data_IF_929512773664
#
_entry.id   IF_929512773664
#
_cell.length_a   1.000
_cell.length_b   1.000
_cell.length_c   1.000
_cell.angle_alpha   90.00
_cell.angle_beta   90.00
_cell.angle_gamma   90.00
#
_symmetry.space_group_name_H-M   'P 1'
#
loop_
_entity.id
_entity.type
_entity.pdbx_description
1 polymer ?
#
# COMPACT_ATOMS: atom_id res chain seq x y z
N UNK A 1 4.48 2.31 -6.71
CA UNK A 1 3.41 3.36 -6.43
C UNK A 1 3.02 2.94 -4.70
N UNK A 2 2.82 4.38 -4.18
CA UNK A 2 3.03 4.16 -2.74
C UNK A 2 1.69 3.98 -2.60
N UNK A 3 0.25 4.09 -2.81
CA UNK A 3 -0.63 3.70 -2.84
C UNK A 3 -0.80 2.94 -4.68
N UNK A 4 -1.64 1.66 -4.16
CA UNK A 4 -2.13 0.46 -5.44
C UNK A 4 -2.86 1.84 -6.28
N UNK A 5 -2.56 1.62 -7.76
CA UNK A 5 -3.39 2.14 -8.28
C UNK A 5 -4.98 1.56 -8.97
N UNK A 6 -5.25 0.04 -8.10
CA UNK A 6 -6.46 -0.31 -7.38
C UNK A 6 -7.15 0.25 -6.66
N UNK A 7 -6.43 1.14 -6.08
CA UNK A 7 -7.47 1.66 -4.39
C UNK A 7 -7.89 3.13 -4.98
N UNK A 8 -8.20 3.46 -5.97
CA UNK A 8 -8.86 5.07 -6.55
C UNK A 8 -9.99 5.11 -6.49
N UNK A 9 -10.62 4.22 -6.18
CA UNK A 9 -12.21 4.71 -5.45
C UNK A 9 -12.07 4.63 -4.04
N UNK A 10 -11.05 4.32 -3.54
CA UNK A 10 -10.83 4.14 -1.90
C UNK A 10 -10.27 5.44 -1.79
N UNK A 11 -9.48 5.78 -2.03
CA UNK A 11 -8.64 7.31 -2.44
C UNK A 11 -9.44 8.34 -2.21
N UNK A 12 -10.73 8.54 -3.45
CA UNK A 12 -12.01 9.24 -3.37
C UNK A 12 -12.63 9.44 -2.32
N UNK A 13 -12.87 8.10 -1.69
CA UNK A 13 -13.87 8.04 -0.57
C UNK A 13 -13.37 8.71 0.63
N UNK A 14 -12.18 8.26 0.86
CA UNK A 14 -11.67 8.69 2.08
C UNK A 14 -11.27 10.54 2.43
N UNK A 15 -11.41 11.04 1.06
CA UNK A 15 -10.58 12.49 0.86
C UNK A 15 -9.36 13.04 0.70
N UNK A 16 -8.65 11.93 0.31
CA UNK A 16 -7.47 12.23 0.24
C UNK A 16 -6.85 12.35 -1.06
N UNK A 17 -8.26 12.49 -2.10
CA UNK A 17 -7.89 12.95 -3.49
C UNK A 17 -7.07 14.62 -3.21
N UNK A 18 -7.44 15.80 -2.20
CA UNK A 18 -6.72 16.63 -2.17
C UNK A 18 -5.10 16.81 -1.56
N UNK A 19 -5.14 15.86 -1.68
CA UNK A 19 -3.28 15.61 -1.00
C UNK A 19 -2.31 15.52 -2.19
N UNK A 20 -2.79 14.98 -3.98
CA UNK A 20 -2.24 15.40 -4.96
C UNK A 20 -2.21 16.68 -5.54
N UNK A 21 -1.16 17.63 -5.41
CA UNK A 21 -1.48 18.69 -5.74
C UNK A 21 -1.11 19.35 -7.18
N UNK A 22 -0.20 18.04 -7.71
CA UNK A 22 0.04 18.41 -9.25
C UNK A 22 -1.45 17.89 -10.10
N UNK A 23 -1.67 19.25 -11.05
CA UNK A 23 -2.71 18.92 -11.92
C UNK A 23 -2.63 17.87 -12.34
N UNK A 24 -3.37 17.00 -12.69
CA UNK A 24 -3.21 15.79 -14.41
C UNK A 24 -3.85 16.90 -15.14
N UNK A 25 -2.97 16.69 -16.37
CA UNK A 25 -3.19 16.90 -17.59
C UNK A 25 -4.83 16.28 -17.98
N UNK A 26 -5.71 16.79 -18.76
CA UNK A 26 -7.26 16.05 -18.60
C UNK A 26 -7.21 14.25 -19.07
N UNK A 27 -6.39 13.61 -19.18
CA UNK A 27 -5.52 12.61 -19.45
C UNK A 27 -5.23 11.45 -18.42
N UNK A 28 -4.81 11.99 -17.52
CA UNK A 28 -4.08 11.85 -16.69
C UNK A 28 -5.29 11.60 -15.17
N UNK A 29 -4.95 10.58 -14.00
CA UNK A 29 -5.51 10.30 -13.11
C UNK A 29 -4.57 11.07 -11.97
N UNK A 30 -4.91 11.98 -10.74
CA UNK A 30 -4.04 12.30 -10.19
C UNK A 30 -3.05 11.11 -9.28
N UNK A 31 -3.70 9.70 -9.27
CA UNK A 31 -3.37 8.29 -8.59
C UNK A 31 -1.79 8.12 -9.53
N UNK A 32 -1.78 8.27 -10.82
CA UNK A 32 -0.67 8.44 -11.95
C UNK A 32 0.35 9.60 -11.16
N UNK A 33 0.43 10.48 -11.07
CA UNK A 33 1.45 11.85 -10.40
C UNK A 33 2.97 11.11 -9.80
N UNK A 34 3.61 11.69 -10.20
CA UNK A 34 4.84 11.62 -8.92
C UNK A 34 4.68 11.40 -7.69
N UNK A 35 4.00 12.14 -7.56
CA UNK A 35 3.86 12.33 -5.74
C UNK A 35 3.55 11.40 -5.17
N UNK A 36 2.98 10.34 -5.71
CA UNK A 36 2.05 9.04 -5.79
C UNK A 36 2.88 8.05 -5.94
N UNK A 37 4.45 8.17 -5.73
CA UNK A 37 5.60 7.56 -6.30
C UNK A 37 6.97 7.54 -5.27
N UNK A 38 7.75 6.05 -4.96
CA UNK A 38 9.06 6.25 -5.21
C UNK A 38 9.68 5.38 -5.49
N UNK A 39 10.52 5.73 -6.29
CA UNK A 39 11.69 4.90 -7.03
C UNK A 39 12.48 4.28 -6.83
N UNK A 40 12.37 2.75 -6.77
CA UNK A 40 12.57 1.77 -5.90
C UNK A 40 13.47 0.35 -6.57
N UNK A 41 14.45 -0.23 -6.71
CA UNK A 41 14.99 -1.62 -7.01
C UNK A 41 13.49 -2.06 -7.00
N UNK A 42 13.70 -3.35 -7.97
CA UNK A 42 12.26 -3.90 -8.28
C UNK A 42 12.24 -5.19 -7.12
N UNK A 43 13.32 -5.90 -6.37
CA UNK A 43 13.03 -6.58 -5.00
C UNK A 43 12.77 -5.36 -3.66
N UNK A 44 13.11 -4.60 -3.44
CA UNK A 44 12.88 -2.95 -2.76
C UNK A 44 11.30 -2.82 -2.84
N UNK A 45 10.34 -2.70 -4.15
CA UNK A 45 9.26 -2.32 -4.86
C UNK A 45 8.11 -3.27 -4.14
N UNK A 46 8.57 -5.05 -4.38
CA UNK A 46 8.09 -5.93 -4.14
C UNK A 46 7.98 -6.21 -2.79
N UNK A 47 8.54 -6.13 -1.99
CA UNK A 47 8.28 -6.06 -0.53
C UNK A 47 7.78 -4.87 0.16
N UNK A 48 7.93 -3.70 -0.36
CA UNK A 48 6.97 -2.87 0.05
C UNK A 48 5.39 -3.11 -0.41
N UNK A 49 5.06 -3.57 -1.64
CA UNK A 49 3.52 -3.82 -2.21
C UNK A 49 3.02 -4.92 -1.38
N UNK A 50 4.13 -5.71 -0.74
CA UNK A 50 3.46 -6.68 1.09
C UNK A 50 3.55 -5.87 2.16
N UNK A 51 3.47 -4.83 1.84
CA UNK A 51 3.82 -3.85 3.24
C UNK A 51 4.42 -4.41 4.42
N UNK A 52 5.98 -5.18 3.86
CA UNK A 52 6.99 -5.63 5.04
C UNK A 52 7.84 -4.51 5.32
N UNK A 53 7.83 -3.54 5.22
CA UNK A 53 7.92 -2.04 5.17
C UNK A 53 7.74 -0.96 5.12
N UNK A 54 7.48 0.12 5.59
CA UNK A 54 7.17 1.30 5.15
C UNK A 54 7.71 2.35 6.04
N UNK A 55 7.42 3.31 4.87
CA UNK A 55 8.02 4.87 5.79
C UNK A 55 7.07 5.79 6.36
N UNK A 56 7.74 5.71 7.72
CA UNK A 56 6.86 6.72 8.14
C UNK A 56 7.42 8.77 8.31
N UNK A 57 6.19 9.22 7.40
CA UNK A 57 6.61 10.85 7.66
C UNK A 57 6.80 11.04 9.16
N UNK A 58 6.26 10.87 9.98
CA UNK A 58 5.46 11.11 11.49
C UNK A 58 6.98 11.37 12.39
N UNK A 59 8.30 10.09 11.62
CA UNK A 59 9.19 9.85 12.18
C UNK A 59 10.77 10.07 11.54
N UNK A 60 10.40 11.41 11.15
CA UNK A 60 11.91 11.90 10.24
C UNK A 60 11.95 11.09 9.15
N UNK A 61 11.07 10.49 8.40
CA UNK A 61 11.25 10.03 7.50
C UNK A 61 11.80 8.63 7.25
N UNK A 62 11.63 7.92 8.83
CA UNK A 62 12.16 6.63 8.89
C UNK A 62 11.56 5.55 8.10
N UNK A 63 12.89 4.24 7.79
CA UNK A 63 11.93 3.35 7.31
C UNK A 63 11.72 2.36 8.41
N UNK A 64 10.41 2.11 8.10
CA UNK A 64 10.42 1.13 9.51
C UNK A 64 9.86 -0.87 8.49
N UNK A 65 11.06 -1.53 9.52
CA UNK A 65 11.08 -3.22 8.60
C UNK A 65 9.66 -4.01 9.98
N UNK A 66 9.03 -4.61 9.22
CA UNK A 66 8.10 -5.32 10.17
C UNK A 66 8.64 -6.88 10.78
N UNK A 67 9.33 -6.88 9.06
CA UNK A 67 9.70 -8.76 9.10
C UNK A 67 11.28 -8.54 9.29
N UNK A 68 11.90 -8.06 10.16
CA UNK A 68 13.34 -8.04 10.28
C UNK A 68 13.74 -7.06 8.54
N UNK A 69 15.51 -6.88 8.27
CA UNK A 69 15.66 -6.47 7.42
C UNK A 69 16.66 -6.68 6.52
N UNK A 70 16.52 -8.14 5.75
CA UNK A 70 16.98 -8.33 4.98
C UNK A 70 17.94 -8.16 3.40
N UNK A 71 17.30 -6.98 3.76
CA UNK A 71 17.57 -6.33 2.37
C UNK A 71 18.69 -5.07 2.52
N UNK A 72 18.84 -4.56 4.17
CA UNK A 72 20.11 -3.71 4.78
C UNK A 72 18.66 -2.18 4.39
N UNK A 73 17.76 -1.98 4.58
CA UNK A 73 17.14 -0.79 3.71
C UNK A 73 16.44 0.00 5.35
N UNK A 74 17.17 -0.58 6.64
CA UNK A 74 16.76 0.53 7.78
C UNK A 74 17.29 2.06 7.38
N UNK A 75 17.09 2.72 8.04
CA UNK A 75 17.46 4.16 8.02
C UNK A 75 16.46 5.16 7.46
N UNK A 76 16.57 5.86 7.09
CA UNK A 76 15.69 7.24 5.83
C UNK A 76 15.66 7.17 4.56
N UNK A 77 14.52 7.69 3.74
CA UNK A 77 14.68 7.76 2.46
C UNK A 77 15.70 9.19 1.97
N UNK A 78 15.72 9.30 0.73
CA UNK A 78 16.66 10.20 0.30
C UNK A 78 16.35 11.58 0.06
N UNK A 79 16.20 12.31 0.55
CA UNK A 79 15.86 13.97 1.13
C UNK A 79 15.33 14.48 0.02
N UNK A 80 15.89 14.04 -1.41
CA UNK A 80 15.00 14.90 -2.81
C UNK A 80 13.62 14.25 -2.73
N UNK A 81 13.34 12.51 -1.82
CA UNK A 81 12.18 12.20 -2.17
C UNK A 81 11.14 13.19 -1.11
N UNK A 82 11.51 13.54 -0.41
CA UNK A 82 10.71 14.46 0.80
C UNK A 82 11.12 16.04 0.65
N UNK A 83 11.44 16.58 -0.22
CA UNK A 83 11.52 18.23 -0.21
C UNK A 83 9.91 18.94 -0.40
N UNK A 84 9.86 19.52 0.37
CA UNK A 84 8.39 20.11 0.64
C UNK A 84 8.12 20.94 -0.32
N UNK A 85 9.29 21.48 -1.00
CA UNK A 85 9.77 22.29 -1.81
C UNK A 85 9.12 22.05 -3.40
N UNK A 86 9.76 20.68 -3.65
CA UNK A 86 9.50 20.16 -4.89
C UNK A 86 8.05 19.33 -5.14
N UNK A 87 7.86 19.40 -6.04
CA UNK A 87 5.90 19.32 -6.31
C UNK A 87 6.03 18.21 -6.82
N UNK A 88 7.63 17.27 -7.38
CA UNK A 88 7.83 16.10 -7.72
C UNK A 88 7.87 15.03 -6.10
N UNK A 89 8.00 15.45 -5.26
CA UNK A 89 7.73 15.23 -3.60
C UNK A 89 6.96 13.77 -3.19
N UNK A 90 7.33 12.92 -2.82
CA UNK A 90 6.04 11.91 -2.48
C UNK A 90 5.24 12.73 -0.97
N UNK A 91 3.81 12.89 -1.62
CA UNK A 91 2.95 13.18 -0.04
C UNK A 91 3.31 12.66 1.00
N UNK A 92 3.20 13.02 1.92
CA UNK A 92 3.34 12.28 3.09
C UNK A 92 2.24 12.36 3.93
N UNK A 93 0.85 12.48 3.37
CA UNK A 93 -0.20 11.98 2.99
C UNK A 93 -0.46 10.34 2.81
N UNK A 94 0.02 10.27 1.78
CA UNK A 94 0.56 8.49 1.12
C UNK A 94 1.52 8.04 1.89
N UNK A 95 2.27 8.46 2.17
CA UNK A 95 3.25 7.49 3.00
C UNK A 95 3.15 7.46 4.10
N UNK A 96 1.88 8.14 5.01
CA UNK A 96 1.51 7.69 6.17
C UNK A 96 0.60 6.60 5.74
N UNK A 97 -0.64 7.16 4.70
CA UNK A 97 -1.73 5.32 4.60
C UNK A 97 -0.90 4.57 4.75
N UNK A 98 0.51 4.49 3.87
CA UNK A 98 1.10 3.65 3.84
C UNK A 98 1.48 2.56 4.60
N UNK A 99 2.35 3.57 5.68
CA UNK A 99 2.58 2.83 7.13
C UNK A 99 1.64 2.45 8.19
N UNK A 100 0.37 2.97 8.15
CA UNK A 100 -0.59 2.55 8.42
C UNK A 100 -1.52 1.35 7.94
N UNK A 101 -1.36 1.12 7.17
CA UNK A 101 -1.65 0.21 6.17
C UNK A 101 -0.59 -1.29 6.51
N UNK A 102 0.81 -0.72 6.80
CA UNK A 102 2.17 -2.07 6.97
C UNK A 102 1.56 -2.41 8.70
N UNK A 103 1.52 -1.20 9.10
CA UNK A 103 1.38 -1.43 10.39
C UNK A 103 0.16 -2.13 10.89
N UNK A 104 -1.41 -2.06 9.99
CA UNK A 104 -2.29 -2.80 10.06
C UNK A 104 -1.99 -4.35 9.52
N UNK A 105 -0.98 -4.68 8.38
CA UNK A 105 -1.03 -5.55 7.45
C UNK A 105 0.06 -6.70 9.10
N UNK A 106 0.96 -6.40 9.68
CA UNK A 106 1.60 -6.35 10.20
C UNK A 106 1.24 -6.82 11.82
N UNK A 107 0.60 -6.03 12.54
CA UNK A 107 -0.07 -5.91 13.89
C UNK A 107 -1.02 -7.72 14.01
N UNK A 108 -1.30 -8.07 12.78
CA UNK A 108 -2.43 -8.87 12.11
C UNK A 108 -1.39 -10.15 12.80
N UNK A 109 0.06 -10.56 12.79
CA UNK A 109 0.74 -11.05 12.89
C UNK A 109 1.53 -12.11 14.10
N UNK A 110 0.27 -12.08 15.01
CA UNK A 110 0.08 -13.01 16.06
C UNK A 110 -0.91 -14.03 15.73
N UNK A 111 -2.06 -13.96 15.02
CA UNK A 111 -3.07 -14.54 14.69
C UNK A 111 -4.35 -15.25 13.68
N UNK A 112 -3.76 -14.49 12.25
CA UNK A 112 -4.34 -14.84 10.92
C UNK A 112 -3.46 -14.52 9.42
N UNK A 113 -4.00 -15.46 8.96
CA UNK A 113 -3.17 -15.63 7.79
C UNK A 113 -3.27 -13.98 6.79
N UNK A 114 -2.26 -13.57 5.63
CA UNK A 114 -2.92 -12.80 4.90
C UNK A 114 -3.85 -13.73 3.81
N UNK A 115 -4.69 -13.05 3.62
CA UNK A 115 -5.35 -13.54 2.02
C UNK A 115 -5.56 -12.80 1.31
N UNK A 116 -5.63 -12.88 -0.07
CA UNK A 116 -5.90 -11.88 -1.31
C UNK A 116 -6.67 -12.42 -1.47
N UNK A 117 -7.97 -11.48 -1.49
CA UNK A 117 -9.46 -11.25 -1.73
C UNK A 117 -9.93 -10.97 -3.18
N UNK A 118 -8.61 -10.51 -3.90
CA UNK A 118 -9.12 -9.98 -5.28
C UNK A 118 -9.19 -11.10 -6.05
N UNK A 119 -9.84 -11.46 -6.44
CA UNK A 119 -10.12 -12.75 -7.85
C UNK A 119 -10.75 -11.98 -8.79
N UNK A 120 -9.88 -12.32 -10.05
CA UNK A 120 -9.95 -11.57 -11.63
C UNK A 120 -11.50 -12.08 -12.04
N UNK A 121 -12.09 -11.13 -12.39
CA UNK A 121 -13.38 -11.05 -12.96
C UNK A 121 -13.73 -12.24 -14.04
N UNK A 122 -14.41 -13.45 -13.86
CA UNK A 122 -14.60 -14.50 -14.42
C UNK A 122 -14.09 -15.99 -14.14
N UNK A 123 -12.77 -15.82 -12.87
CA UNK A 123 -12.68 -17.14 -11.90
C UNK A 123 -13.19 -17.85 -10.94
N UNK A 124 -13.36 -18.86 -10.62
CA UNK A 124 -13.99 -19.98 -9.98
C UNK A 124 -13.43 -19.53 -8.57
N UNK A 125 -13.95 -17.97 -8.18
CA UNK A 125 -13.62 -17.79 -6.45
C UNK A 125 -13.78 -18.64 -5.64
N UNK A 126 -15.07 -19.44 -5.68
CA UNK A 126 -14.80 -20.33 -4.07
C UNK A 126 -14.61 -21.76 -4.41
N UNK A 127 -13.93 -21.79 -5.89
CA UNK A 127 -12.94 -23.17 -6.28
C UNK A 127 -11.93 -22.56 -5.60
N UNK A 128 -11.66 -21.73 -6.22
CA UNK A 128 -9.77 -20.96 -5.69
C UNK A 128 -9.64 -20.90 -3.82
N UNK A 129 -10.72 -20.28 -3.29
CA UNK A 129 -10.90 -20.23 -1.65
C UNK A 129 -10.34 -21.59 -1.09
N UNK A 130 -11.66 -22.92 -1.66
CA UNK A 130 -11.63 -24.18 -1.08
C UNK A 130 -10.62 -24.74 -1.65
N UNK A 131 -9.64 -24.69 -2.84
CA UNK A 131 -8.55 -25.43 -2.90
C UNK A 131 -7.47 -24.81 -2.23
N UNK A 132 -7.37 -23.09 -1.76
CA UNK A 132 -6.11 -22.51 -0.78
C UNK A 132 -6.60 -23.45 0.00
N UNK A 133 -4.82 -23.51 1.12
CA UNK A 133 -4.78 -22.65 2.28
C UNK A 133 -5.26 -22.49 3.55
N UNK A 134 -5.90 -22.91 4.50
CA UNK A 134 -7.16 -22.20 4.99
C UNK A 134 -7.99 -21.88 4.74
N UNK A 135 -9.01 -22.39 3.88
CA UNK A 135 -9.78 -22.33 3.18
C UNK A 135 -11.22 -21.58 4.07
N UNK A 136 -11.77 -22.07 5.34
CA UNK A 136 -12.40 -21.86 5.82
C UNK A 136 -12.14 -19.89 6.63
N UNK A 137 -10.84 -19.68 6.99
CA UNK A 137 -10.29 -18.46 7.19
C UNK A 137 -10.55 -17.52 6.09
N UNK A 138 -9.98 -18.42 5.21
CA UNK A 138 -10.06 -17.06 3.67
C UNK A 138 -11.50 -17.24 3.31
N UNK A 139 -12.57 -17.84 3.42
CA UNK A 139 -13.95 -17.94 3.10
C UNK A 139 -14.56 -16.49 3.55
N UNK A 140 -13.81 -16.56 4.84
CA UNK A 140 -14.37 -15.52 6.42
C UNK A 140 -13.49 -14.73 6.14
N UNK A 141 -12.59 -14.40 5.50
CA UNK A 141 -11.99 -12.65 5.26
C UNK A 141 -12.43 -12.14 3.81
N UNK A 142 -13.13 -13.35 2.74
CA UNK A 142 -14.22 -12.66 2.13
C UNK A 142 -15.72 -12.47 1.89
N UNK A 143 -16.02 -12.82 2.74
CA UNK A 143 -17.34 -12.15 3.22
C UNK A 143 -17.04 -11.19 3.95
N UNK A 144 -16.30 -10.60 5.38
CA UNK A 144 -16.32 -9.48 5.64
C UNK A 144 -15.97 -8.52 4.37
N UNK A 145 -14.94 -8.67 3.52
CA UNK A 145 -15.18 -7.73 2.69
C UNK A 145 -16.00 -7.32 1.84
N UNK A 146 -16.95 -8.22 1.76
CA UNK A 146 -18.19 -7.63 0.85
C UNK A 146 -19.51 -7.10 1.92
N UNK A 147 -19.09 -7.60 3.39
CA UNK A 147 -20.47 -6.59 4.19
C UNK A 147 -19.78 -5.56 4.71
N UNK A 148 -18.81 -5.22 4.21
CA UNK A 148 -17.92 -3.80 4.78
C UNK A 148 -17.57 -2.52 3.93
N UNK A 149 -17.63 -3.38 2.64
CA UNK A 149 -17.80 -2.46 1.20
C UNK A 149 -19.19 -2.03 1.06
#
# INVERSE_FOLDING_TARGET
>A
HILPISSEEYYVQKGLSGCITTKANERDTEINSCQNGLLMQSNVHEISDKFLFSVNPDDDYKITCFDGDPLGIDGKINPICRDPNDERSARDELLRWHFRQAVLANMKGVGEPNFETNFPSGTDMMGEILGGPDAAKRMEAELFSRLMG
#
